data_IF_868356946184
#
_entry.id   IF_868356946184
#
_cell.length_a   1.000
_cell.length_b   1.000
_cell.length_c   1.000
_cell.angle_alpha   90.00
_cell.angle_beta   90.00
_cell.angle_gamma   90.00
#
_symmetry.space_group_name_H-M   'P 1'
#
loop_
_entity.id
_entity.type
_entity.pdbx_description
1 polymer ?
#
# COMPACT_ATOMS: atom_id res chain seq x y z
N UNK A 1 -45.68 16.52 -5.29
CA UNK A 1 -44.92 16.87 -5.89
C UNK A 1 -44.87 17.18 -7.63
N UNK A 2 -44.68 18.04 -8.63
CA UNK A 2 -44.86 17.97 -9.91
C UNK A 2 -43.50 17.24 -10.65
N UNK A 3 -44.25 16.44 -11.18
CA UNK A 3 -43.99 15.39 -12.32
C UNK A 3 -42.25 15.64 -12.75
N UNK A 4 -42.02 16.95 -12.81
CA UNK A 4 -40.75 17.67 -12.97
C UNK A 4 -40.07 17.28 -11.95
N UNK A 5 -40.56 17.76 -10.67
CA UNK A 5 -39.63 17.16 -9.56
C UNK A 5 -39.34 15.73 -9.20
N UNK A 6 -40.03 14.89 -9.30
CA UNK A 6 -39.86 13.56 -9.60
C UNK A 6 -38.71 13.40 -10.24
N UNK A 7 -38.67 13.64 -11.47
CA UNK A 7 -37.60 13.63 -12.29
C UNK A 7 -35.73 14.09 -11.90
N UNK A 8 -36.14 15.10 -11.59
CA UNK A 8 -35.24 16.39 -10.65
C UNK A 8 -34.71 15.35 -9.57
N UNK A 9 -35.48 14.68 -8.83
CA UNK A 9 -35.13 13.78 -7.88
C UNK A 9 -34.50 12.97 -7.75
N UNK A 10 -35.26 12.07 -9.21
CA UNK A 10 -34.23 11.08 -9.53
C UNK A 10 -32.78 11.15 -10.39
N UNK A 11 -32.89 12.47 -10.84
CA UNK A 11 -31.54 13.15 -11.51
C UNK A 11 -30.48 13.24 -10.64
N UNK A 12 -31.17 14.02 -9.27
CA UNK A 12 -30.57 14.39 -7.83
C UNK A 12 -30.00 13.42 -7.17
N UNK A 13 -30.82 12.19 -6.94
CA UNK A 13 -30.24 11.24 -6.19
C UNK A 13 -28.95 10.15 -7.42
N UNK A 14 -28.84 10.32 -8.49
CA UNK A 14 -27.86 9.70 -9.70
C UNK A 14 -26.93 10.37 -9.28
N UNK A 15 -26.96 11.46 -9.35
CA UNK A 15 -25.53 12.38 -9.41
C UNK A 15 -24.91 12.15 -7.68
N UNK A 16 -26.11 12.14 -6.98
CA UNK A 16 -25.38 11.72 -5.67
C UNK A 16 -24.61 10.58 -5.08
N UNK A 17 -25.19 9.50 -5.60
CA UNK A 17 -25.08 8.18 -5.98
C UNK A 17 -23.43 8.07 -6.46
N UNK A 18 -23.28 8.78 -7.85
CA UNK A 18 -22.30 9.23 -8.57
C UNK A 18 -20.70 9.48 -7.40
N UNK A 19 -21.21 11.04 -6.85
CA UNK A 19 -20.40 11.01 -5.83
C UNK A 19 -20.24 10.70 -5.19
N UNK A 20 -20.62 9.53 -4.44
CA UNK A 20 -20.51 8.67 -3.23
C UNK A 20 -19.53 7.76 -3.90
N UNK A 21 -19.54 6.76 -5.33
CA UNK A 21 -18.70 5.99 -5.28
C UNK A 21 -17.63 6.98 -6.07
N UNK A 22 -17.06 8.11 -6.31
CA UNK A 22 -16.34 8.87 -6.81
C UNK A 22 -15.49 9.03 -5.41
N UNK A 23 -16.05 9.40 -4.21
CA UNK A 23 -15.34 9.23 -2.96
C UNK A 23 -14.79 8.25 -2.26
N UNK A 24 -15.53 6.96 -2.56
CA UNK A 24 -15.01 5.70 -2.36
C UNK A 24 -13.84 5.38 -2.54
N UNK A 25 -14.15 5.75 -4.13
CA UNK A 25 -13.07 5.18 -4.88
C UNK A 25 -11.89 5.66 -4.65
N UNK A 26 -11.96 7.04 -4.35
CA UNK A 26 -10.72 7.70 -3.86
C UNK A 26 -9.76 7.45 -2.67
N UNK A 27 -10.99 7.58 -1.86
CA UNK A 27 -10.44 6.64 -0.26
C UNK A 27 -9.74 5.55 -0.78
N UNK A 28 -10.49 4.89 -0.94
CA UNK A 28 -9.73 3.48 -1.61
C UNK A 28 -8.33 3.40 -2.23
N UNK A 29 -8.19 4.34 -3.00
CA UNK A 29 -7.42 4.49 -4.10
C UNK A 29 -5.95 4.84 -2.91
N UNK A 30 -6.20 6.10 -2.22
CA UNK A 30 -5.33 6.54 -1.51
C UNK A 30 -4.64 5.42 -0.37
N UNK A 31 -5.75 4.17 0.00
CA UNK A 31 -5.26 3.64 0.86
C UNK A 31 -3.97 2.44 0.47
N UNK A 32 -4.68 2.47 -1.30
CA UNK A 32 -3.58 1.26 -1.92
C UNK A 32 -2.31 1.72 -2.75
N UNK A 33 -2.30 3.50 -2.42
CA UNK A 33 -0.84 3.91 -2.68
C UNK A 33 -0.17 3.92 -1.60
N UNK A 34 -0.90 4.31 -0.25
CA UNK A 34 0.50 3.93 0.68
C UNK A 34 0.58 2.85 0.99
N UNK A 35 0.04 1.44 0.55
CA UNK A 35 0.93 0.03 0.52
C UNK A 35 1.45 -0.45 -0.35
N UNK A 36 1.37 0.59 -1.73
CA UNK A 36 2.17 0.22 -2.84
C UNK A 36 3.69 0.89 -2.74
N UNK A 37 3.68 1.95 -2.32
CA UNK A 37 4.88 2.68 -1.22
C UNK A 37 5.61 1.75 -0.58
N UNK A 38 4.55 1.31 0.38
CA UNK A 38 5.59 0.79 1.40
C UNK A 38 6.21 -0.38 1.01
N UNK A 39 5.40 -0.97 -0.52
CA UNK A 39 6.24 -2.12 -0.83
C UNK A 39 7.04 -1.63 -2.03
N UNK A 40 7.15 -0.67 -2.47
CA UNK A 40 8.44 0.48 -3.30
C UNK A 40 9.92 0.36 -1.73
N UNK A 41 9.42 0.62 -1.04
CA UNK A 41 10.00 1.27 0.27
C UNK A 41 11.18 -0.43 0.94
N UNK A 42 10.08 -1.56 0.83
CA UNK A 42 11.15 -3.12 0.73
C UNK A 42 11.64 -3.12 -0.37
N UNK A 43 11.82 -3.09 -1.59
CA UNK A 43 12.74 -3.09 -2.61
C UNK A 43 14.38 -2.23 -2.42
N UNK A 44 13.63 -0.92 -1.56
CA UNK A 44 14.95 -0.31 -1.22
C UNK A 44 15.70 -0.91 0.07
N UNK A 45 14.76 -1.18 0.72
CA UNK A 45 14.99 -2.15 2.05
C UNK A 45 16.06 -2.95 1.95
N UNK A 46 15.98 -4.07 0.52
CA UNK A 46 16.36 -5.46 0.41
C UNK A 46 17.99 -5.04 -0.24
N UNK A 47 18.06 -3.79 -1.26
CA UNK A 47 18.92 -3.37 -1.99
C UNK A 47 20.10 -2.95 -0.89
N UNK A 48 19.63 -2.23 -0.01
CA UNK A 48 20.66 -1.84 1.37
C UNK A 48 20.98 -3.06 2.29
N UNK A 49 20.19 -4.25 2.46
CA UNK A 49 20.67 -5.22 2.80
C UNK A 49 21.40 -6.09 2.09
N UNK A 50 21.58 -6.40 1.14
CA UNK A 50 22.65 -6.98 -0.28
C UNK A 50 23.71 -6.19 0.10
N UNK A 51 23.57 -4.73 0.20
CA UNK A 51 24.72 -3.86 -0.17
C UNK A 51 25.70 -3.95 2.02
N UNK A 52 24.73 -4.20 2.18
CA UNK A 52 25.69 -4.16 3.75
C UNK A 52 26.29 -5.84 4.01
N UNK A 53 25.41 -6.70 3.23
CA UNK A 53 26.21 -8.23 3.19
C UNK A 53 27.57 -7.88 1.84
N UNK A 54 27.87 -7.05 0.86
CA UNK A 54 28.37 -7.08 -0.07
C UNK A 54 29.76 -6.21 0.38
N UNK A 55 29.73 -5.41 1.82
CA UNK A 55 30.35 -4.52 2.09
C UNK A 55 31.03 -5.14 3.28
N UNK A 56 30.68 -6.02 4.15
CA UNK A 56 30.82 -7.48 4.70
C UNK A 56 32.14 -8.05 4.14
N UNK A 57 31.56 -9.30 2.62
CA UNK A 57 32.08 -10.10 2.27
C UNK A 57 33.30 -9.36 1.55
N UNK A 58 33.54 -7.90 0.75
CA UNK A 58 34.41 -7.01 0.74
C UNK A 58 35.65 -6.56 2.10
N UNK A 59 35.00 -6.86 2.84
CA UNK A 59 35.81 -6.14 4.06
C UNK A 59 36.60 -8.01 4.36
N UNK A 60 35.94 -8.87 4.48
CA UNK A 60 36.29 -9.75 4.88
C UNK A 60 37.63 -10.89 4.08
N UNK A 61 37.70 -9.87 2.27
CA UNK A 61 38.43 -10.39 1.36
C UNK A 61 39.39 -9.52 1.44
N UNK A 62 39.30 -8.64 1.62
CA UNK A 62 40.65 -7.32 1.30
C UNK A 62 40.91 -6.72 2.88
N UNK A 63 40.70 -7.03 3.68
CA UNK A 63 40.54 -6.21 5.35
C UNK A 63 40.95 -5.01 5.19
N UNK A 64 40.08 -3.98 4.53
CA UNK A 64 40.28 -2.33 4.42
C UNK A 64 39.11 -2.16 5.13
N UNK A 65 39.57 -1.37 5.74
CA UNK A 65 38.44 -0.31 7.24
C UNK A 65 37.53 0.37 6.50
N UNK A 66 37.56 0.65 5.29
CA UNK A 66 36.59 1.78 4.25
C UNK A 66 35.20 0.88 4.09
N UNK A 67 35.64 -0.62 3.77
CA UNK A 67 34.42 -1.42 3.54
C UNK A 67 33.70 -1.91 5.04
N UNK A 68 34.64 -1.36 6.39
CA UNK A 68 33.63 -1.76 7.20
C UNK A 68 33.02 0.13 7.19
N UNK A 69 33.17 0.80 6.86
CA UNK A 69 32.72 1.82 7.65
C UNK A 69 31.40 2.49 6.31
N UNK A 70 31.33 2.07 5.21
CA UNK A 70 30.57 1.88 4.34
C UNK A 70 29.36 0.89 4.37
N UNK A 71 29.87 -0.13 5.15
CA UNK A 71 28.57 -1.07 5.75
C UNK A 71 27.80 -0.10 7.04
N UNK A 72 28.70 0.52 7.71
CA UNK A 72 27.84 0.88 8.88
C UNK A 72 27.05 2.47 7.94
N UNK A 73 27.54 2.61 7.03
CA UNK A 73 26.59 4.22 6.33
C UNK A 73 25.21 3.30 5.86
N UNK A 74 25.69 2.43 5.23
CA UNK A 74 24.28 1.07 4.71
C UNK A 74 23.19 1.26 5.60
N UNK A 75 24.10 0.97 6.51
CA UNK A 75 23.00 0.37 7.86
C UNK A 75 22.31 1.52 8.52
N UNK A 76 22.62 2.66 8.65
CA UNK A 76 22.19 3.58 9.35
C UNK A 76 21.19 3.75 8.33
N UNK A 77 21.38 4.25 7.06
CA UNK A 77 20.52 4.34 5.88
C UNK A 77 19.11 3.05 5.93
N UNK A 78 19.72 1.65 6.06
CA UNK A 78 18.10 0.72 6.58
C UNK A 78 17.33 1.27 7.51
N UNK A 79 18.05 1.51 8.75
CA UNK A 79 17.57 1.71 9.83
C UNK A 79 16.72 3.26 9.39
N UNK A 80 16.65 4.36 8.91
CA UNK A 80 16.10 4.97 8.39
C UNK A 80 14.91 5.18 7.30
N UNK A 81 15.31 4.20 6.65
CA UNK A 81 14.05 3.78 5.76
C UNK A 81 13.08 2.67 6.54
N UNK A 82 13.61 1.91 7.24
CA UNK A 82 12.70 0.79 8.36
C UNK A 82 11.79 1.91 9.20
N UNK A 83 12.12 3.21 9.63
CA UNK A 83 11.52 3.95 10.49
C UNK A 83 10.63 4.46 9.43
N UNK A 84 11.15 5.07 8.69
CA UNK A 84 10.13 5.77 7.25
C UNK A 84 9.02 4.76 7.04
N UNK A 85 9.66 3.21 6.59
CA UNK A 85 8.34 2.14 6.54
C UNK A 85 7.45 2.09 7.46
N UNK A 86 7.88 2.50 9.00
CA UNK A 86 7.13 2.06 10.30
C UNK A 86 6.20 3.60 10.58
N UNK A 87 6.39 4.82 9.85
CA UNK A 87 5.19 5.67 9.53
C UNK A 87 4.73 5.68 8.72
N UNK A 88 4.86 4.82 7.33
CA UNK A 88 3.71 4.31 6.95
C UNK A 88 2.68 3.45 6.85
N UNK A 89 2.80 2.63 7.67
CA UNK A 89 2.18 1.60 8.40
C UNK A 89 0.75 1.80 8.71
N UNK A 90 -0.18 1.72 8.18
CA UNK A 90 -1.46 2.03 9.24
C UNK A 90 -1.98 0.93 10.42
N UNK A 91 -2.52 1.42 11.34
CA UNK A 91 -2.91 0.31 12.24
C UNK A 91 -3.49 -1.01 11.84
N UNK A 92 -3.96 -0.90 10.51
CA UNK A 92 -4.00 -2.41 10.39
C UNK A 92 -2.84 -3.18 10.00
N UNK A 93 -1.95 -2.50 9.50
CA UNK A 93 -0.20 -3.41 9.41
C UNK A 93 0.50 -3.47 10.73
N UNK A 94 -0.13 -3.12 12.15
CA UNK A 94 0.40 -3.12 13.55
C UNK A 94 0.58 -4.98 13.76
N UNK A 95 0.25 -5.75 13.18
CA UNK A 95 0.92 -6.77 13.03
C UNK A 95 2.61 -7.37 12.57
N UNK A 96 2.60 -6.25 11.64
CA UNK A 96 4.21 -5.89 11.34
C UNK A 96 5.44 -5.64 12.08
N UNK A 97 6.25 -6.51 12.31
CA UNK A 97 7.53 -6.39 13.86
C UNK A 97 8.62 -6.19 13.12
N UNK A 98 8.70 -4.45 12.69
CA UNK A 98 9.67 -4.26 12.46
C UNK A 98 11.06 -4.22 13.37
N UNK A 99 10.61 -3.60 14.52
CA UNK A 99 11.35 -3.81 15.67
C UNK A 99 12.72 -4.70 15.89
N UNK A 100 11.93 -5.89 15.58
CA UNK A 100 12.87 -7.62 15.65
C UNK A 100 14.16 -7.29 14.90
N UNK A 101 13.34 -6.94 13.19
CA UNK A 101 14.77 -6.41 12.47
C UNK A 101 15.90 -5.37 12.87
N UNK A 102 15.27 -4.25 13.56
CA UNK A 102 16.47 -3.64 13.57
C UNK A 102 17.22 -4.22 14.89
N UNK A 103 16.43 -4.89 16.22
CA UNK A 103 17.41 -5.25 17.17
C UNK A 103 18.38 -6.62 16.23
N UNK A 104 17.63 -7.38 15.48
CA UNK A 104 18.51 -8.00 14.79
C UNK A 104 19.83 -7.17 13.86
N UNK A 105 19.37 -6.63 13.66
CA UNK A 105 20.39 -5.58 12.49
C UNK A 105 21.51 -5.04 13.24
N UNK A 106 21.19 -4.50 14.77
CA UNK A 106 22.07 -4.05 15.86
C UNK A 106 22.82 -4.90 16.37
N UNK A 107 22.54 -6.32 16.73
CA UNK A 107 23.26 -7.47 16.87
C UNK A 107 24.07 -7.62 16.01
N UNK A 108 23.73 -7.79 14.81
CA UNK A 108 24.48 -8.13 13.97
C UNK A 108 26.03 -7.29 13.81
N UNK A 109 25.97 -5.59 14.01
CA UNK A 109 26.82 -4.66 13.81
C UNK A 109 27.82 -4.53 14.86
N UNK A 110 27.24 -5.28 16.27
CA UNK A 110 27.89 -5.09 16.82
C UNK A 110 28.96 -6.71 17.13
N UNK A 111 28.82 -7.65 16.54
CA UNK A 111 29.46 -8.82 16.21
C UNK A 111 30.34 -8.56 14.99
N UNK A 112 30.02 -7.62 13.85
CA UNK A 112 31.13 -6.93 12.60
C UNK A 112 31.72 -5.95 13.28
N UNK A 113 31.57 -5.31 14.54
CA UNK A 113 32.79 -4.64 14.69
C UNK A 113 33.68 -5.57 16.10
N UNK A 114 32.87 -6.59 16.38
CA UNK A 114 34.33 -7.07 16.89
C UNK A 114 35.02 -8.05 16.24
N UNK A 115 34.56 -8.52 14.88
CA UNK A 115 35.09 -9.29 13.86
C UNK A 115 36.47 -8.21 13.29
N UNK A 116 36.01 -6.47 13.27
CA UNK A 116 36.83 -5.69 12.39
C UNK A 116 37.72 -5.64 13.86
N UNK A 117 37.22 -5.25 14.88
CA UNK A 117 39.04 -5.06 15.76
C UNK A 117 39.35 -6.10 16.02
N UNK A 118 39.28 -7.20 15.91
CA UNK A 118 40.12 -8.99 15.46
C UNK A 118 41.18 -9.02 14.59
N UNK A 119 40.39 -8.30 13.69
CA UNK A 119 40.88 -8.24 12.22
C UNK A 119 41.86 -7.32 12.31
N UNK A 120 41.60 -5.71 12.74
CA UNK A 120 42.79 -5.00 13.55
C UNK A 120 43.61 -5.30 14.08
N UNK A 121 43.67 -6.31 15.06
CA UNK A 121 44.26 -6.81 16.07
C UNK A 121 45.56 -7.82 15.07
N UNK A 122 44.82 -8.57 14.37
CA UNK A 122 45.72 -9.78 14.12
C UNK A 122 46.96 -8.87 13.10
N UNK A 123 46.58 -7.46 12.23
CA UNK A 123 46.61 -6.78 11.01
C UNK A 123 46.26 -6.93 9.61
N UNK A 124 46.35 -5.94 9.73
CA UNK A 124 45.66 -5.74 7.59
C UNK A 124 46.72 -5.56 6.70
N UNK A 125 47.95 -5.48 7.26
CA UNK A 125 49.20 -5.58 6.48
C UNK A 125 50.44 -6.38 6.97
N UNK A 126 51.51 -6.91 6.48
CA UNK A 126 52.53 -7.98 7.01
C UNK A 126 52.79 -7.12 8.44
N UNK A 127 53.29 -5.63 8.04
CA UNK A 127 53.50 -4.92 8.95
C UNK A 127 53.03 -4.58 10.30
N UNK A 128 51.52 -4.72 10.15
CA UNK A 128 50.82 -4.36 11.27
C UNK A 128 50.15 -5.37 12.06
N UNK A 129 49.56 -5.03 13.39
CA UNK A 129 49.50 -6.32 14.22
C UNK A 129 50.10 -7.22 14.69
N UNK A 130 49.12 -8.67 14.71
CA UNK A 130 50.13 -10.09 14.88
C UNK A 130 51.21 -10.06 13.88
N UNK A 131 50.71 -10.05 12.68
CA UNK A 131 51.34 -10.12 11.55
C UNK A 131 52.74 -9.42 11.38
N UNK A 132 52.85 -8.17 11.91
CA UNK A 132 54.18 -6.88 12.00
C UNK A 132 54.81 -8.15 13.45
N UNK A 133 53.84 -8.16 14.51
CA UNK A 133 55.04 -8.72 15.62
C UNK A 133 55.84 -10.12 15.43
N UNK A 134 54.88 -11.28 14.78
CA UNK A 134 55.15 -12.33 14.49
C UNK A 134 56.48 -12.48 13.61
N UNK A 135 56.44 -11.53 12.05
CA UNK A 135 57.59 -10.98 11.39
C UNK A 135 58.80 -10.41 11.66
N UNK A 136 58.89 -10.10 12.85
CA UNK A 136 59.74 -9.46 13.44
C UNK A 136 60.39 -10.64 14.61
N UNK A 137 59.58 -11.14 14.96
CA UNK A 137 59.90 -12.70 15.84
C UNK A 137 60.76 -13.41 15.41
N UNK A 138 60.28 -13.71 13.99
CA UNK A 138 61.01 -14.76 13.06
C UNK A 138 62.32 -14.09 12.21
N UNK A 139 62.32 -12.91 12.47
CA UNK A 139 63.70 -12.12 11.78
C UNK A 139 64.49 -12.76 13.02
N UNK A 140 64.62 -12.11 14.13
CA UNK A 140 65.43 -12.63 15.29
C UNK A 140 65.93 -13.67 15.76
N UNK A 141 64.38 -14.76 15.80
CA UNK A 141 64.92 -16.02 15.79
C UNK A 141 65.88 -16.52 14.58
N UNK A 142 65.76 -16.21 13.41
CA UNK A 142 66.31 -16.66 12.27
C UNK A 142 67.76 -16.04 12.33
N UNK A 143 67.92 -15.00 13.09
CA UNK A 143 69.18 -14.16 12.89
C UNK A 143 69.86 -15.02 13.83
N UNK A 144 69.42 -14.81 15.09
CA UNK A 144 70.16 -16.02 16.37
C UNK A 144 70.49 -17.28 16.26
N UNK A 145 69.66 -17.89 15.35
CA UNK A 145 69.83 -19.50 15.15
C UNK A 145 71.30 -19.07 14.14
N UNK A 146 71.37 -18.42 13.11
CA UNK A 146 71.91 -18.47 12.00
C UNK A 146 73.53 -17.70 12.53
N UNK A 147 73.71 -17.24 13.76
CA UNK A 147 74.94 -16.51 14.14
C UNK A 147 76.01 -17.71 15.23
N UNK A 148 74.95 -18.62 15.25
CA UNK A 148 75.44 -20.24 16.00
C UNK A 148 76.49 -20.92 15.29
N UNK A 149 75.75 -20.81 13.31
CA UNK A 149 76.65 -21.57 12.51
C UNK A 149 76.63 -22.99 12.78
N UNK A 150 75.26 -23.58 13.22
CA UNK A 150 74.66 -24.79 13.32
C UNK A 150 73.57 -25.26 12.33
N UNK A 151 74.21 -26.28 11.16
CA UNK A 151 73.13 -26.31 10.21
C UNK A 151 72.00 -27.30 10.82
N UNK A 152 72.38 -27.74 11.93
CA UNK A 152 71.13 -28.96 12.58
C UNK A 152 69.83 -27.64 13.05
N UNK A 153 70.24 -26.38 13.95
CA UNK A 153 69.47 -25.49 14.08
C UNK A 153 69.00 -24.69 12.86
N UNK A 154 69.17 -24.36 11.79
CA UNK A 154 69.32 -23.62 10.63
C UNK A 154 68.37 -24.35 9.76
N UNK A 155 67.93 -25.61 9.64
CA UNK A 155 67.04 -26.60 9.30
C UNK A 155 65.81 -26.71 10.19
N UNK A 156 65.90 -26.65 11.44
CA UNK A 156 64.91 -26.62 12.33
C UNK A 156 64.36 -25.47 12.53
N UNK A 157 65.09 -24.08 12.52
CA UNK A 157 64.60 -22.86 12.40
C UNK A 157 63.10 -22.72 10.58
N UNK A 158 63.83 -23.31 9.88
CA UNK A 158 63.27 -23.51 8.66
C UNK A 158 62.20 -24.31 8.06
N UNK A 159 62.03 -25.50 8.97
CA UNK A 159 60.83 -26.16 9.38
C UNK A 159 59.74 -25.60 10.30
N UNK A 160 59.86 -24.49 11.31
CA UNK A 160 59.01 -23.77 11.75
C UNK A 160 58.72 -23.27 10.50
N UNK A 161 59.23 -22.19 10.00
CA UNK A 161 58.41 -21.33 8.93
C UNK A 161 58.11 -22.09 8.03
N UNK A 162 58.34 -23.20 7.66
CA UNK A 162 57.25 -24.12 6.57
C UNK A 162 56.12 -23.82 7.21
N UNK A 163 55.81 -25.00 8.35
CA UNK A 163 54.53 -25.09 9.08
C UNK A 163 54.07 -23.45 9.76
N UNK A 164 54.56 -22.38 10.08
CA UNK A 164 53.95 -21.35 9.88
C UNK A 164 53.65 -20.87 8.46
N UNK A 165 53.97 -21.22 7.51
CA UNK A 165 53.86 -20.40 6.34
C UNK A 165 52.54 -21.58 5.82
N UNK A 166 52.81 -22.63 6.01
CA UNK A 166 51.41 -23.37 5.61
C UNK A 166 50.18 -23.52 6.50
N UNK A 167 49.79 -23.05 7.71
CA UNK A 167 49.16 -22.60 8.32
C UNK A 167 48.62 -21.73 7.58
N UNK A 168 49.47 -19.99 7.66
CA UNK A 168 48.84 -19.31 6.81
C UNK A 168 48.27 -18.93 5.44
N UNK A 169 48.51 -19.91 4.76
CA UNK A 169 48.10 -20.19 3.74
C UNK A 169 46.96 -21.12 3.69
N UNK A 170 46.49 -21.80 4.27
CA UNK A 170 45.92 -23.35 4.69
C UNK A 170 44.73 -22.85 5.01
N UNK A 171 45.04 -22.19 6.45
CA UNK A 171 44.37 -22.01 7.52
C UNK A 171 43.70 -23.48 8.32
N UNK A 172 44.81 -24.39 8.94
CA UNK A 172 44.69 -25.84 8.84
C UNK A 172 45.31 -26.11 10.06
N UNK A 173 44.76 -26.46 11.49
CA UNK A 173 45.18 -26.04 12.74
C UNK A 173 46.14 -27.13 12.74
N UNK A 174 46.37 -28.50 11.86
CA UNK A 174 47.64 -29.25 11.77
C UNK A 174 49.08 -28.77 11.92
N UNK A 175 48.75 -27.43 11.29
CA UNK A 175 50.05 -27.01 11.21
C UNK A 175 50.91 -26.70 12.40
N UNK A 176 49.47 -25.99 13.24
CA UNK A 176 49.68 -25.22 14.60
C UNK A 176 50.61 -26.42 15.11
N UNK A 177 49.97 -27.12 15.52
CA UNK A 177 50.28 -28.79 16.40
C UNK A 177 51.97 -28.99 15.28
N UNK A 178 51.98 -29.24 14.23
CA UNK A 178 53.33 -29.82 13.60
C UNK A 178 54.27 -28.38 14.45
N UNK A 179 54.00 -27.52 14.12
CA UNK A 179 55.28 -26.53 14.94
C UNK A 179 55.36 -26.35 15.69
N UNK A 180 54.70 -26.40 16.43
CA UNK A 180 54.49 -26.88 18.17
C UNK A 180 55.08 -28.08 18.26
N UNK A 181 55.42 -29.38 17.87
CA UNK A 181 56.07 -30.02 18.15
C UNK A 181 57.58 -30.04 17.40
N UNK A 182 57.63 -29.61 16.76
CA UNK A 182 58.92 -29.45 15.40
C UNK A 182 59.75 -28.42 16.67
N UNK A 183 59.46 -27.09 17.60
CA UNK A 183 59.47 -26.11 18.22
C UNK A 183 59.91 -26.95 19.54
N UNK A 184 59.48 -27.79 19.81
CA UNK A 184 60.10 -28.43 21.04
C UNK A 184 61.14 -29.13 20.94
N UNK A 185 61.20 -29.98 19.48
CA UNK A 185 62.36 -30.99 19.04
C UNK A 185 63.46 -29.83 18.90
N UNK A 186 63.26 -28.40 18.30
CA UNK A 186 64.53 -27.49 17.99
C UNK A 186 64.89 -27.05 19.66
N UNK A 187 64.31 -26.57 20.28
CA UNK A 187 64.32 -25.95 21.45
C UNK A 187 65.33 -26.75 22.49
N UNK A 188 65.24 -27.89 22.34
CA UNK A 188 66.01 -29.24 22.86
C UNK A 188 67.07 -29.02 22.56
N UNK A 189 67.53 -28.97 21.14
CA UNK A 189 68.72 -28.74 20.37
C UNK A 189 69.77 -27.70 20.88
N UNK A 190 69.06 -26.28 20.86
CA UNK A 190 69.82 -25.30 21.31
C UNK A 190 70.53 -25.08 22.55
N UNK A 191 70.09 -25.89 23.53
CA UNK A 191 70.95 -26.13 24.84
C UNK A 191 70.93 -24.99 25.66
N UNK A 192 71.67 -24.50 26.40
CA UNK A 192 71.86 -23.07 26.81
C UNK A 192 72.12 -22.00 26.65
N UNK A 193 72.25 -21.75 25.07
CA UNK A 193 72.07 -20.06 24.85
C UNK A 193 71.00 -19.79 25.25
N UNK A 194 70.71 -18.57 25.92
CA UNK A 194 69.75 -17.91 26.39
C UNK A 194 68.87 -17.13 25.39
N UNK A 195 70.14 -16.44 24.30
CA UNK A 195 69.75 -15.77 23.76
C UNK A 195 68.90 -15.93 22.55
N UNK A 196 69.14 -17.71 22.13
CA UNK A 196 68.62 -17.82 21.31
C UNK A 196 67.21 -18.83 21.66
N UNK A 197 67.14 -19.11 22.61
CA UNK A 197 66.11 -19.72 23.32
C UNK A 197 64.90 -18.52 23.77
N UNK A 198 65.52 -17.42 24.20
CA UNK A 198 64.63 -15.88 24.33
C UNK A 198 63.71 -16.00 22.95
N UNK A 199 64.69 -15.65 21.95
CA UNK A 199 64.24 -15.22 20.43
C UNK A 199 63.07 -16.47 19.73
N UNK A 200 63.48 -18.02 20.12
CA UNK A 200 62.08 -18.73 19.70
C UNK A 200 61.07 -18.72 20.48
N UNK A 201 61.51 -18.55 21.94
CA UNK A 201 60.40 -18.66 22.70
C UNK A 201 59.36 -17.13 22.20
N UNK A 202 59.66 -15.81 22.25
CA UNK A 202 58.88 -15.13 21.42
C UNK A 202 58.57 -15.34 20.11
N UNK A 203 58.98 -16.05 19.12
CA UNK A 203 58.63 -16.21 18.01
C UNK A 203 57.41 -17.65 18.05
N UNK A 204 57.47 -18.54 18.83
CA UNK A 204 56.42 -19.77 19.51
C UNK A 204 55.10 -18.78 19.91
N UNK A 205 55.47 -18.10 21.02
CA UNK A 205 54.57 -16.71 21.65
C UNK A 205 53.69 -15.81 20.34
N UNK A 206 54.22 -15.08 19.91
CA UNK A 206 53.65 -14.04 18.57
C UNK A 206 52.83 -15.49 17.32
N UNK A 207 53.37 -16.75 17.00
CA UNK A 207 52.54 -17.79 15.94
C UNK A 207 51.55 -18.12 16.64
N UNK A 208 51.57 -19.14 18.17
CA UNK A 208 50.21 -18.94 18.75
C UNK A 208 49.44 -18.32 19.16
N UNK A 209 49.72 -16.60 19.24
CA UNK A 209 49.04 -15.65 19.28
C UNK A 209 48.42 -15.12 18.36
N UNK A 210 48.84 -15.03 17.05
CA UNK A 210 48.35 -15.30 15.69
C UNK A 210 47.33 -16.53 14.95
N UNK A 211 47.55 -17.91 15.35
CA UNK A 211 46.70 -18.88 15.11
C UNK A 211 45.77 -18.80 15.76
N UNK A 212 45.60 -18.59 17.38
CA UNK A 212 44.55 -18.50 18.43
C UNK A 212 43.58 -17.64 17.54
N UNK A 213 44.05 -16.25 16.94
CA UNK A 213 43.09 -15.19 16.72
C UNK A 213 42.52 -15.60 15.69
N UNK A 214 43.59 -16.06 14.35
CA UNK A 214 42.61 -16.43 13.79
C UNK A 214 41.64 -17.33 13.70
N UNK A 215 41.94 -17.98 14.50
CA UNK A 215 40.74 -19.49 15.08
C UNK A 215 39.67 -19.10 15.69
N UNK A 216 39.57 -17.58 16.08
CA UNK A 216 38.61 -17.27 16.61
C UNK A 216 37.73 -16.26 15.83
N UNK A 217 38.30 -15.33 14.75
CA UNK A 217 37.54 -14.86 13.97
C UNK A 217 37.12 -16.22 12.62
N UNK A 218 37.79 -17.13 12.96
CA UNK A 218 37.13 -18.32 12.01
C UNK A 218 38.12 -18.52 10.93
N UNK A 219 38.80 -19.75 10.75
CA UNK A 219 39.38 -20.42 9.20
C UNK A 219 38.92 -20.27 8.55
N UNK A 220 37.58 -20.86 8.50
CA UNK A 220 36.64 -21.02 7.22
C UNK A 220 35.05 -20.14 7.56
N UNK A 221 34.13 -19.74 6.66
CA UNK A 221 33.44 -19.22 6.73
C UNK A 221 32.19 -19.77 7.56
N UNK A 222 32.66 -20.96 8.10
CA UNK A 222 31.35 -21.94 8.92
C UNK A 222 32.20 -22.12 10.39
N UNK A 223 32.90 -20.90 10.82
CA UNK A 223 33.50 -21.27 12.05
C UNK A 223 33.74 -19.82 12.48
N UNK A 224 34.14 -20.14 13.72
CA UNK A 224 34.52 -18.87 14.63
C UNK A 224 33.28 -17.49 14.23
N UNK A 225 33.56 -16.03 14.66
CA UNK A 225 32.91 -14.75 14.56
C UNK A 225 32.39 -14.86 12.72
N UNK A 226 33.12 -15.53 11.97
CA UNK A 226 31.99 -15.50 10.59
C UNK A 226 31.07 -16.52 10.72
N UNK A 227 31.06 -17.06 11.75
CA UNK A 227 30.04 -18.39 11.48
C UNK A 227 28.61 -17.58 12.61
N UNK A 228 29.11 -17.18 13.34
CA UNK A 228 28.01 -16.32 13.98
C UNK A 228 27.67 -15.35 13.13
N UNK A 229 28.14 -14.19 12.38
CA UNK A 229 27.62 -13.33 11.49
C UNK A 229 27.31 -13.56 10.30
N UNK A 230 27.37 -14.98 10.22
CA UNK A 230 26.33 -15.48 8.78
C UNK A 230 25.48 -16.43 9.07
N UNK A 231 25.04 -16.46 11.16
CA UNK A 231 24.13 -16.82 11.19
C UNK A 231 23.10 -15.49 11.96
N UNK A 232 23.58 -14.42 12.55
CA UNK A 232 22.83 -13.52 12.30
C UNK A 232 22.38 -12.34 10.99
N UNK A 233 22.85 -12.97 10.01
CA UNK A 233 22.64 -12.03 9.12
C UNK A 233 21.22 -13.16 8.15
N UNK A 234 21.33 -14.94 8.61
CA UNK A 234 20.29 -15.51 8.27
C UNK A 234 19.55 -15.00 9.06
N UNK A 235 19.31 -15.00 10.08
CA UNK A 235 17.69 -14.58 11.39
C UNK A 235 17.22 -12.95 10.56
N UNK A 236 18.08 -12.23 9.92
CA UNK A 236 17.66 -10.71 9.46
C UNK A 236 16.90 -10.91 7.92
N UNK A 237 17.63 -12.37 7.51
CA UNK A 237 17.01 -12.45 5.84
C UNK A 237 15.35 -13.13 5.90
N UNK A 238 16.12 -14.22 7.43
CA UNK A 238 13.89 -14.54 7.75
C UNK A 238 13.22 -13.54 7.81
N UNK A 239 13.73 -12.69 8.95
CA UNK A 239 12.55 -11.73 9.36
C UNK A 239 12.38 -10.73 8.36
N UNK A 240 13.36 -10.25 7.37
CA UNK A 240 12.69 -9.37 6.06
C UNK A 240 11.77 -10.17 5.04
N UNK A 241 12.46 -11.57 4.88
CA UNK A 241 11.41 -12.22 4.09
C UNK A 241 9.80 -11.95 4.45
N UNK A 242 9.87 -12.31 6.16
CA UNK A 242 8.45 -12.75 6.77
C UNK A 242 8.00 -11.26 6.63
N UNK A 243 8.84 -9.92 6.82
CA UNK A 243 8.12 -8.92 6.66
C UNK A 243 7.34 -8.83 4.94
N UNK A 244 7.86 -9.04 4.03
CA UNK A 244 7.80 -9.30 2.24
C UNK A 244 6.26 -9.50 2.22
N UNK A 245 6.33 -10.67 3.14
CA UNK A 245 5.55 -11.65 2.54
C UNK A 245 3.80 -11.08 2.92
N UNK A 246 4.21 -10.36 4.73
CA UNK A 246 3.36 -9.78 5.49
C UNK A 246 2.42 -9.05 4.60
N UNK A 247 3.48 -8.31 4.15
CA UNK A 247 3.15 -6.89 3.38
C UNK A 247 2.59 -7.33 2.24
N UNK A 248 3.09 -8.11 1.30
CA UNK A 248 2.04 -8.74 0.05
C UNK A 248 0.73 -9.03 0.56
N UNK A 249 0.29 -9.98 1.84
CA UNK A 249 -0.49 -10.65 1.73
C UNK A 249 -1.95 -9.44 2.59
N UNK A 250 -0.83 -8.17 2.83
CA UNK A 250 -1.89 -7.03 3.49
C UNK A 250 -2.17 -6.12 2.13
N UNK A 251 -1.74 -6.36 1.08
CA UNK A 251 -1.98 -5.33 -0.08
C UNK A 251 -3.78 -6.43 -0.61
N UNK A 252 -3.20 -7.89 -1.21
CA UNK A 252 -3.80 -8.93 -1.76
C UNK A 252 -5.12 -8.71 -0.86
N UNK A 253 -5.26 -8.87 0.21
CA UNK A 253 -6.16 -8.44 1.35
C UNK A 253 -7.13 -7.51 0.73
N UNK A 254 -6.47 -6.13 1.21
CA UNK A 254 -6.96 -4.73 1.10
C UNK A 254 -7.34 -4.41 -0.57
N UNK A 255 -6.65 -4.99 -1.51
CA UNK A 255 -7.74 -4.99 -2.21
C UNK A 255 -8.93 -5.74 -2.68
N UNK A 256 -8.87 -6.95 -2.47
CA UNK A 256 -9.82 -7.88 -2.48
C UNK A 256 -11.63 -6.71 -1.41
N UNK A 257 -10.49 -6.41 -0.18
CA UNK A 257 -11.67 -6.01 0.41
C UNK A 257 -12.10 -4.53 0.15
N UNK A 258 -11.72 -3.69 -0.29
CA UNK A 258 -11.87 -2.38 -1.96
C UNK A 258 -13.03 -3.18 -2.70
N UNK A 259 -12.66 -3.87 -3.38
CA UNK A 259 -13.75 -4.44 -4.56
C UNK A 259 -15.11 -4.90 -4.14
N UNK A 260 -15.06 -5.43 -2.62
CA UNK A 260 -16.19 -6.02 -2.39
C UNK A 260 -16.56 -4.85 -1.57
N UNK A 261 -16.18 -3.59 -1.18
CA UNK A 261 -16.83 -2.35 -0.35
C UNK A 261 -17.51 -1.79 -1.34
N UNK A 262 -16.96 -1.21 -2.53
CA UNK A 262 -17.26 -0.74 -3.78
C UNK A 262 -18.55 -1.54 -4.54
N UNK A 263 -18.20 -2.67 -4.93
CA UNK A 263 -19.70 -3.75 -5.19
C UNK A 263 -20.63 -3.52 -4.37
N UNK A 264 -20.46 -3.76 -2.97
CA UNK A 264 -21.55 -3.47 -2.25
C UNK A 264 -22.38 -2.34 -2.47
N UNK A 265 -21.42 -0.90 -2.04
CA UNK A 265 -21.72 0.34 -2.51
C UNK A 265 -22.78 0.60 -3.78
N UNK A 266 -22.42 -0.10 -4.21
CA UNK A 266 -22.93 -0.31 -5.95
C UNK A 266 -24.54 -1.01 -6.09
N UNK A 267 -24.09 -1.99 -5.79
CA UNK A 267 -25.41 -2.96 -5.68
C UNK A 267 -26.40 -2.16 -4.31
N UNK A 268 -26.21 -1.39 -3.63
CA UNK A 268 -26.87 -1.06 -2.62
C UNK A 268 -27.70 0.52 -3.56
N UNK A 269 -26.78 1.35 -4.20
CA UNK A 269 -26.91 2.41 -5.14
C UNK A 269 -28.05 1.92 -6.43
N UNK A 270 -27.57 0.66 -6.57
CA UNK A 270 -28.22 0.20 -7.91
C UNK A 270 -29.97 -0.42 -7.12
N UNK A 271 -30.26 -0.95 -6.02
CA UNK A 271 -31.27 -0.98 -5.78
C UNK A 271 -32.08 -0.33 -5.00
N UNK A 272 -31.62 1.02 -4.53
CA UNK A 272 -32.38 2.37 -4.17
C UNK A 272 -32.64 2.97 -5.08
N UNK A 273 -31.77 2.89 -6.79
CA UNK A 273 -32.75 3.92 -7.89
C UNK A 273 -33.42 3.01 -8.39
N UNK A 274 -33.26 1.55 -8.44
CA UNK A 274 -34.39 0.60 -8.89
C UNK A 274 -35.85 0.57 -8.06
N UNK A 275 -35.64 1.13 -6.75
CA UNK A 275 -37.12 1.12 -6.17
C UNK A 275 -37.56 2.37 -6.02
N UNK A 276 -36.83 3.28 -6.27
CA UNK A 276 -37.26 4.71 -6.61
C UNK A 276 -37.85 4.88 -7.67
N UNK A 277 -37.24 4.47 -8.97
CA UNK A 277 -37.93 4.18 -10.87
C UNK A 277 -39.03 3.72 -10.55
N UNK A 278 -39.34 2.42 -10.25
CA UNK A 278 -40.63 1.63 -9.63
C UNK A 278 -41.21 2.39 -8.90
N UNK A 279 -41.18 3.16 -7.93
CA UNK A 279 -42.38 4.01 -7.40
C UNK A 279 -43.23 4.92 -8.06
N UNK A 280 -42.15 5.47 -8.76
CA UNK A 280 -42.14 6.73 -9.60
C UNK A 280 -43.16 5.97 -11.11
N UNK A 281 -42.65 5.05 -11.29
CA UNK A 281 -43.46 4.77 -12.84
C UNK A 281 -44.33 3.94 -12.65
N UNK A 282 -44.61 3.39 -11.32
CA UNK A 282 -45.89 2.67 -10.67
C UNK A 282 -47.21 4.05 -10.51
N UNK A 283 -46.74 5.27 -9.60
CA UNK A 283 -47.47 6.15 -9.49
C UNK A 283 -47.91 6.94 -10.82
N UNK A 284 -46.98 7.32 -11.80
CA UNK A 284 -47.82 7.63 -13.13
C UNK A 284 -48.25 7.06 -13.87
N UNK A 285 -47.96 5.43 -14.08
CA UNK A 285 -48.44 4.29 -15.04
C UNK A 285 -50.53 4.49 -14.28
N UNK A 286 -50.35 4.57 -13.20
CA UNK A 286 -51.77 4.48 -12.62
C UNK A 286 -52.44 5.78 -12.94
N UNK A 287 -51.93 7.20 -12.68
CA UNK A 287 -52.65 8.16 -12.78
C UNK A 287 -52.61 8.73 -13.85
N UNK A 288 -51.69 8.03 -15.03
CA UNK A 288 -52.16 8.30 -16.43
C UNK A 288 -53.31 7.30 -17.05
N UNK A 289 -53.57 6.20 -16.72
CA UNK A 289 -54.24 4.99 -17.44
C UNK A 289 -55.90 5.73 -16.69
N UNK A 290 -55.84 6.01 -15.68
CA UNK A 290 -57.24 6.38 -14.66
C UNK A 290 -57.66 7.81 -16.07
N UNK A 291 -56.79 8.79 -16.20
CA UNK A 291 -57.40 10.14 -17.02
C UNK A 291 -57.49 9.46 -18.21
N UNK A 292 -56.53 8.53 -19.10
CA UNK A 292 -57.43 7.95 -20.14
C UNK A 292 -58.09 7.71 -20.72
N UNK A 293 -58.64 6.23 -19.73
CA UNK A 293 -60.02 5.70 -19.02
C UNK A 293 -60.93 7.19 -19.16
N UNK A 294 -60.97 7.56 -17.81
CA UNK A 294 -62.27 8.85 -18.26
C UNK A 294 -62.37 9.71 -19.67
N UNK A 295 -61.22 9.99 -19.97
CA UNK A 295 -61.36 10.56 -21.49
C UNK A 295 -61.93 9.84 -22.01
N UNK A 296 -61.58 8.63 -22.82
CA UNK A 296 -61.87 7.75 -23.25
C UNK A 296 -63.23 7.54 -22.95
N UNK A 297 -64.06 7.63 -22.00
CA UNK A 297 -65.58 6.98 -21.94
C UNK A 297 -66.19 8.41 -22.48
N UNK A 298 -66.20 9.52 -21.90
CA UNK A 298 -66.62 10.51 -22.29
C UNK A 298 -66.36 10.78 -24.08
N UNK A 299 -65.78 10.26 -24.53
CA UNK A 299 -65.58 10.70 -25.66
C UNK A 299 -65.97 9.37 -26.79
N UNK A 300 -66.68 8.45 -26.23
CA UNK A 300 -66.99 7.40 -26.79
C UNK A 300 -69.13 6.91 -26.82
N UNK A 301 -69.01 7.81 -24.91
CA UNK A 301 -70.47 7.87 -24.90
C UNK A 301 -70.73 9.21 -24.68
N UNK A 302 -70.09 9.91 -25.18
CA UNK A 302 -70.20 11.34 -25.22
C UNK A 302 -71.24 11.71 -24.03
N UNK A 303 -70.56 11.37 -22.08
CA UNK A 303 -71.13 11.50 -21.21
C UNK A 303 -70.05 13.03 -21.05
N UNK A 304 -70.94 14.06 -21.02
CA UNK A 304 -69.81 15.43 -20.47
C UNK A 304 -70.13 15.04 -19.10
N UNK A 305 -70.96 14.24 -18.34
CA UNK A 305 -71.20 14.42 -17.10
C UNK A 305 -69.69 13.92 -16.20
N UNK A 306 -69.18 13.20 -16.66
CA UNK A 306 -68.23 12.91 -16.35
C UNK A 306 -67.00 13.84 -15.83
N UNK A 307 -66.19 13.55 -14.42
CA UNK A 307 -65.15 14.45 -14.84
C UNK A 307 -63.87 14.06 -14.28
N UNK A 308 -62.49 14.37 -14.86
CA UNK A 308 -61.34 13.89 -14.35
C UNK A 308 -61.00 14.33 -12.52
N UNK A 309 -61.29 13.36 -11.46
CA UNK A 309 -60.85 13.44 -10.17
C UNK A 309 -59.14 12.78 -9.99
N UNK A 310 -58.76 13.71 -10.64
CA UNK A 310 -57.33 13.67 -10.25
C UNK A 310 -56.58 13.78 -8.80
N UNK A 311 -56.45 13.43 -7.84
CA UNK A 311 -55.99 14.16 -6.85
C UNK A 311 -54.87 14.41 -6.82
N UNK A 312 -54.18 15.45 -6.57
CA UNK A 312 -52.98 15.99 -5.96
C UNK A 312 -52.56 17.13 -6.89
N UNK A 313 -51.40 17.47 -6.72
CA UNK A 313 -50.44 19.02 -7.10
C UNK A 313 -49.54 18.65 -8.48
N UNK A 314 -49.91 18.36 -9.08
CA UNK A 314 -48.95 17.72 -10.00
C UNK A 314 -49.69 18.38 -11.30
N UNK A 315 -48.78 17.95 -12.80
CA UNK A 315 -48.96 18.71 -13.95
C UNK A 315 -50.32 18.12 -14.63
N UNK A 316 -50.46 16.86 -14.37
CA UNK A 316 -52.11 15.60 -14.97
C UNK A 316 -53.32 16.07 -13.99
N UNK A 317 -53.30 16.63 -12.56
CA UNK A 317 -54.24 17.15 -12.19
C UNK A 317 -54.26 18.58 -13.08
N UNK A 318 -53.52 19.82 -12.78
CA UNK A 318 -53.74 20.83 -13.72
C UNK A 318 -54.50 20.31 -15.03
N UNK A 319 -53.96 19.56 -15.89
CA UNK A 319 -54.52 19.63 -17.22
C UNK A 319 -55.92 18.85 -16.88
N UNK A 320 -56.13 17.62 -16.07
CA UNK A 320 -57.50 17.85 -15.42
C UNK A 320 -58.72 18.52 -15.06
N UNK A 321 -57.72 19.95 -14.61
CA UNK A 321 -58.79 20.78 -14.02
C UNK A 321 -59.30 21.39 -15.27
N UNK A 322 -57.74 21.70 -15.97
CA UNK A 322 -58.59 22.80 -17.16
C UNK A 322 -59.35 21.96 -18.50
N UNK A 323 -59.30 20.45 -18.51
CA UNK A 323 -60.29 19.59 -19.46
C UNK A 323 -61.80 19.66 -18.67
N UNK A 324 -61.63 19.26 -17.33
CA UNK A 324 -62.67 19.41 -16.68
C UNK A 324 -63.71 21.40 -17.03
N UNK A 325 -62.90 22.18 -17.08
CA UNK A 325 -63.20 23.66 -16.81
C UNK A 325 -63.82 23.62 -18.80
N UNK A 326 -63.23 23.18 -19.53
CA UNK A 326 -63.32 23.01 -20.90
C UNK A 326 -64.62 22.06 -21.15
N UNK A 327 -65.41 20.72 -20.60
CA UNK A 327 -66.49 20.17 -20.78
C UNK A 327 -67.22 21.25 -20.00
N UNK A 328 -66.82 21.85 -19.29
CA UNK A 328 -67.98 22.74 -18.78
C UNK A 328 -68.54 24.25 -19.19
N UNK A 329 -67.78 24.56 -20.13
CA UNK A 329 -68.10 25.26 -21.17
C UNK A 329 -68.77 24.95 -22.55
N UNK A 330 -68.09 23.33 -23.07
CA UNK A 330 -69.08 22.93 -23.99
C UNK A 330 -70.39 22.50 -23.70
N UNK A 331 -70.29 22.22 -22.20
CA UNK A 331 -72.22 22.22 -22.06
C UNK A 331 -73.01 23.10 -21.86
N UNK A 332 -72.50 24.60 -21.16
CA UNK A 332 -72.99 25.63 -21.22
C UNK A 332 -73.30 26.20 -22.58
N UNK A 333 -72.12 25.99 -24.00
CA UNK A 333 -72.50 25.96 -25.59
C UNK A 333 -73.44 25.25 -25.64
N UNK A 334 -73.76 23.68 -25.52
CA UNK A 334 -75.09 23.00 -25.89
C UNK A 334 -76.03 23.52 -24.97
N UNK A 335 -76.31 24.00 -23.67
CA UNK A 335 -77.50 24.44 -23.38
C UNK A 335 -77.64 25.37 -24.24
N UNK A 336 -77.03 26.33 -24.02
CA UNK A 336 -77.73 28.17 -25.07
C UNK A 336 -77.91 27.47 -26.45
N UNK A 337 -77.47 26.98 -27.11
CA UNK A 337 -77.60 25.85 -27.96
C UNK A 337 -79.45 26.07 -28.28
N UNK A 338 -79.09 25.04 -27.44
CA UNK A 338 -80.76 24.62 -26.95
C UNK A 338 -81.92 25.88 -26.64
N UNK A 339 -81.35 26.16 -25.50
CA UNK A 339 -81.66 27.51 -25.10
C UNK A 339 -82.54 28.48 -26.62
N UNK A 340 -81.24 28.71 -27.47
CA UNK A 340 -81.80 29.06 -29.08
C UNK A 340 -82.77 28.30 -30.03
N UNK A 341 -82.91 27.19 -29.63
CA UNK A 341 -83.19 26.01 -30.81
C UNK A 341 -85.02 26.60 -29.98
N UNK A 342 -85.02 26.20 -29.03
CA UNK A 342 -86.11 26.22 -28.22
C UNK A 342 -86.70 27.92 -28.07
N UNK A 343 -86.14 28.75 -28.21
CA UNK A 343 -86.65 30.17 -28.49
C UNK A 343 -87.00 30.09 -30.05
N UNK A 344 -86.79 29.64 -30.96
CA UNK A 344 -86.79 29.73 -32.43
C UNK A 344 -87.81 28.88 -32.59
N UNK A 345 -88.43 27.36 -32.18
CA UNK A 345 -89.27 26.57 -32.33
C UNK A 345 -90.47 27.08 -31.34
N UNK A 346 -90.27 27.87 -30.25
CA UNK A 346 -91.53 28.80 -29.85
C UNK A 346 -91.96 29.99 -30.41
N UNK A 347 -90.87 30.25 -31.48
CA UNK A 347 -91.00 31.41 -32.78
C UNK A 347 -91.91 31.10 -33.76
N UNK A 348 -91.64 29.86 -34.12
CA UNK A 348 -91.94 29.34 -35.33
C UNK A 348 -93.36 28.15 -35.23
N UNK A 349 -93.73 27.83 -33.89
CA UNK A 349 -94.97 27.48 -33.22
C UNK A 349 -96.25 28.12 -33.91
N UNK A 350 -97.35 27.21 -34.53
CA UNK A 350 -98.20 28.44 -35.48
C UNK A 350 -99.36 28.81 -34.71
N UNK A 351 -98.70 29.73 -33.80
CA UNK A 351 -99.50 29.64 -32.49
C UNK A 351 -99.55 31.31 -31.68
N UNK A 352 -99.15 31.82 -31.98
CA UNK A 352 -98.50 33.47 -31.49
C UNK A 352 -98.77 34.22 -32.71
N UNK A 353 -98.95 34.00 -34.24
CA UNK A 353 -98.97 34.63 -34.90
C UNK A 353 -100.51 35.85 -35.06
N UNK A 354 -101.27 36.02 -33.76
CA UNK A 354 -102.29 36.57 -33.60
C UNK A 354 -102.38 37.58 -32.28
N UNK A 355 -101.40 38.03 -31.88
CA UNK A 355 -101.55 39.05 -30.16
C UNK A 355 -99.92 39.97 -30.58
N UNK A 356 -99.83 40.99 -30.97
CA UNK A 356 -98.81 41.94 -31.17
C UNK A 356 -98.98 42.83 -31.81
N UNK A 357 -100.14 43.30 -32.85
CA UNK A 357 -100.32 43.96 -33.92
C UNK A 357 -100.89 45.52 -33.41
N UNK A 358 -101.16 45.53 -32.11
CA UNK A 358 -101.89 47.01 -31.54
C UNK A 358 -101.23 47.39 -30.69
N UNK A 359 -99.71 48.00 -30.27
CA UNK A 359 -99.26 48.97 -29.98
C UNK A 359 -98.53 49.39 -30.58
N UNK A 360 -98.76 50.36 -31.63
CA UNK A 360 -98.10 51.53 -32.57
C UNK A 360 -98.98 52.70 -31.68
N UNK A 361 -98.93 53.23 -30.98
CA UNK A 361 -99.19 55.01 -30.74
C UNK A 361 -98.42 55.23 -29.57
N UNK A 362 -97.81 56.31 -29.57
CA UNK A 362 -96.93 56.81 -28.36
C UNK A 362 -95.92 57.36 -27.92
N UNK A 363 -95.61 58.01 -28.85
CA UNK A 363 -94.75 59.35 -29.51
C UNK A 363 -94.70 59.48 -27.69
N UNK A 364 -93.14 60.36 -27.18
CA UNK A 364 -91.84 60.39 -27.46
C UNK A 364 -90.94 60.92 -26.60
N UNK A 365 -89.50 60.71 -26.87
CA UNK A 365 -88.12 61.68 -26.82
C UNK A 365 -87.84 62.02 -25.67
N UNK A 366 -86.42 61.51 -25.01
CA UNK A 366 -85.24 62.16 -25.23
C UNK A 366 -84.30 61.67 -23.83
N UNK A 367 -83.15 61.99 -24.37
CA UNK A 367 -81.92 62.37 -23.62
C UNK A 367 -81.18 60.75 -23.08
N UNK A 368 -79.79 60.10 -23.80
CA UNK A 368 -79.08 59.62 -23.07
C UNK A 368 -77.99 60.76 -22.81
N UNK A 369 -76.31 61.06 -22.20
CA UNK A 369 -75.82 58.93 -22.46
C UNK A 369 -74.79 59.10 -21.27
N UNK A 370 -74.34 58.23 -20.90
CA UNK A 370 -72.50 58.27 -21.00
C UNK A 370 -71.74 58.79 -19.14
N UNK A 371 -71.71 57.39 -18.32
CA UNK A 371 -70.20 56.74 -18.51
C UNK A 371 -70.15 55.90 -18.52
#
# INVERSE_FOLDING_TARGET
MLIRHQLNSLSAVFVGALLLLLAGAWWSWQRLDHLQTAQELTLTLNNRLLRIHLNETNFLMRLDERQATQLHQEALLFKQDLETLHSRLDAEASTIRLDALQTSLDNYLRLFDSLVADARAIGFDPESGLYGSLRKAVHQAENAVKALQRDDLLVGILQLRRDEKDFMLRSDPKYVEKFTADFVNLSQKVGDDSQVRAALTSYQEDFLALAKAQTQVGLKADQGLKAELNEKMRVIDGEFDSLQGQLTDLLLVAERRIAWTLLSISVVIAALVALLTMLITRRLNRDLGHTTEVIQNISEHYDLTLKLDLKGRNELTRMGAHFNAMLEHIRHLILQSKEAVDYLSQATSPGQSHQALLTLAGTDVSASPFL
#
